data_IF_965027006005
#
_entry.id   IF_965027006005
#
_cell.length_a   1.000
_cell.length_b   1.000
_cell.length_c   1.000
_cell.angle_alpha   90.00
_cell.angle_beta   90.00
_cell.angle_gamma   90.00
#
_symmetry.space_group_name_H-M   'P 1'
#
loop_
_entity.id
_entity.type
_entity.pdbx_description
1 polymer ?
#
# COMPACT_ATOMS: atom_id res chain seq x y z
N UNK A 1 -2.98 6.83 12.35
CA UNK A 1 -3.78 6.82 11.54
C UNK A 1 -3.64 9.01 11.36
N UNK A 2 -4.48 9.19 12.77
CA UNK A 2 -4.39 10.78 12.55
C UNK A 2 -3.21 11.95 12.01
N UNK A 3 -2.13 11.08 12.37
CA UNK A 3 -1.56 11.62 11.79
C UNK A 3 -1.14 11.79 10.06
N UNK A 4 -1.78 10.49 9.70
CA UNK A 4 -1.53 10.51 7.93
C UNK A 4 -2.91 11.29 7.35
N UNK A 5 -4.25 11.27 8.53
CA UNK A 5 -5.41 12.24 7.82
C UNK A 5 -4.91 13.80 8.02
N UNK A 6 -4.02 14.37 8.84
CA UNK A 6 -3.52 15.58 9.16
C UNK A 6 -2.71 15.35 7.94
N UNK A 7 -1.99 15.01 7.80
CA UNK A 7 -0.70 14.83 6.38
C UNK A 7 -2.11 15.22 4.79
N UNK A 8 -2.41 14.12 4.73
CA UNK A 8 -3.10 13.68 3.54
C UNK A 8 -4.27 15.54 3.29
N UNK A 9 -4.92 16.33 4.26
CA UNK A 9 -5.48 17.33 4.43
C UNK A 9 -4.62 18.40 4.27
N UNK A 10 -3.33 18.59 4.13
CA UNK A 10 -2.45 19.54 4.20
C UNK A 10 -1.45 19.70 3.12
N UNK A 11 -0.94 17.98 2.91
CA UNK A 11 0.43 17.86 1.82
C UNK A 11 0.33 18.99 0.51
N UNK A 12 -0.91 18.98 0.04
CA UNK A 12 -1.01 20.20 -1.22
C UNK A 12 -0.86 21.90 -0.70
N UNK A 13 -0.82 22.25 0.27
CA UNK A 13 -0.69 23.31 1.09
C UNK A 13 0.77 23.78 1.35
N UNK A 14 1.78 22.53 1.62
CA UNK A 14 3.23 22.58 1.58
C UNK A 14 3.99 22.61 0.10
N UNK A 15 5.14 23.35 0.48
CA UNK A 15 5.85 23.78 -0.60
C UNK A 15 7.28 22.71 -0.45
N UNK A 16 7.25 21.35 -0.75
CA UNK A 16 8.20 20.75 -0.94
C UNK A 16 9.69 21.25 -2.00
N UNK A 17 9.84 21.54 -2.80
CA UNK A 17 10.60 21.68 -3.77
C UNK A 17 10.53 23.27 -4.11
N UNK A 18 11.95 24.09 -4.54
CA UNK A 18 11.31 25.47 -5.73
C UNK A 18 10.87 25.11 -6.77
N UNK A 19 11.30 24.20 -7.38
CA UNK A 19 10.56 23.62 -8.45
C UNK A 19 9.12 23.16 -8.47
N UNK A 20 8.62 23.79 -9.78
CA UNK A 20 7.23 23.17 -10.00
C UNK A 20 6.99 21.64 -10.30
N UNK A 21 7.87 20.85 -11.17
CA UNK A 21 7.73 19.38 -11.19
C UNK A 21 8.20 18.67 -9.88
N UNK A 22 9.28 18.65 -9.64
CA UNK A 22 9.78 17.85 -8.15
C UNK A 22 8.92 17.99 -7.40
N UNK A 23 8.45 19.56 -7.23
CA UNK A 23 6.98 19.78 -6.30
C UNK A 23 5.70 18.82 -6.12
N UNK A 24 5.07 19.00 -7.29
CA UNK A 24 4.03 18.56 -7.71
C UNK A 24 4.31 17.05 -7.43
N UNK A 25 4.94 16.37 -7.87
CA UNK A 25 5.47 15.27 -8.20
C UNK A 25 5.77 14.29 -7.07
N UNK A 26 6.45 14.86 -6.20
CA UNK A 26 6.58 14.77 -4.69
C UNK A 26 5.01 14.63 -3.80
N UNK A 27 4.34 15.39 -3.95
CA UNK A 27 3.07 15.10 -3.28
C UNK A 27 2.64 14.15 -3.59
N UNK A 28 2.53 14.01 -4.85
CA UNK A 28 1.46 12.66 -5.41
C UNK A 28 2.42 11.86 -4.93
N UNK A 29 3.80 11.40 -4.63
CA UNK A 29 4.28 10.09 -4.24
C UNK A 29 3.80 10.31 -2.44
N UNK A 30 4.13 11.57 -2.05
CA UNK A 30 3.70 11.48 0.08
C UNK A 30 2.28 11.17 -0.01
N UNK A 31 1.55 11.50 -0.90
CA UNK A 31 -0.18 10.95 -0.80
C UNK A 31 -0.33 9.66 -0.97
N UNK A 32 0.58 9.46 -1.95
CA UNK A 32 -0.15 7.94 -2.33
C UNK A 32 0.42 7.17 -1.23
N UNK A 33 1.45 7.02 -0.90
CA UNK A 33 2.01 6.69 0.79
C UNK A 33 1.34 6.74 2.09
N UNK A 34 0.53 7.78 1.77
CA UNK A 34 -0.35 8.52 3.07
C UNK A 34 -1.18 7.08 2.99
N UNK A 35 -1.61 6.82 1.90
CA UNK A 35 -3.15 6.44 1.77
C UNK A 35 -2.02 4.95 2.18
N UNK A 36 -1.48 4.15 1.35
CA UNK A 36 -1.04 3.13 1.57
C UNK A 36 -0.66 2.99 3.23
N UNK A 37 -0.13 3.82 3.59
CA UNK A 37 0.26 3.18 4.84
C UNK A 37 -1.21 3.18 6.10
N UNK A 38 -2.21 4.21 5.47
CA UNK A 38 -3.49 3.99 6.19
C UNK A 38 -3.99 3.16 6.25
N UNK A 39 -4.39 1.78 5.13
CA UNK A 39 -4.67 1.03 4.66
C UNK A 39 -3.90 -0.30 5.51
N UNK A 40 -2.66 -0.16 5.33
CA UNK A 40 -1.90 -0.73 6.24
C UNK A 40 -2.51 -0.82 7.88
N UNK A 41 -2.28 0.15 8.70
CA UNK A 41 -2.21 0.30 9.53
C UNK A 41 -4.19 0.22 9.85
N UNK A 42 -5.24 0.16 9.00
CA UNK A 42 -6.14 -0.14 9.32
C UNK A 42 -6.25 -2.04 9.07
N UNK A 43 -5.70 -2.59 8.16
CA UNK A 43 -5.82 -3.79 7.95
C UNK A 43 -4.93 -4.43 9.64
N UNK A 44 -4.12 -3.90 10.09
CA UNK A 44 -3.57 -4.20 11.39
C UNK A 44 -4.27 -4.48 12.49
N UNK A 45 -5.04 -3.11 12.68
CA UNK A 45 -6.68 -2.91 13.96
C UNK A 45 -7.42 -3.77 13.48
N UNK A 46 -8.20 -3.52 12.20
CA UNK A 46 -8.98 -4.90 11.75
C UNK A 46 -8.89 -6.29 12.29
N UNK A 47 -7.96 -7.09 12.00
CA UNK A 47 -7.09 -7.96 12.14
C UNK A 47 -7.23 -8.23 13.97
N UNK A 48 -6.77 -7.14 14.20
CA UNK A 48 -6.75 -7.77 16.18
C UNK A 48 -8.01 -6.88 16.56
N UNK A 49 -8.65 -6.26 16.03
CA UNK A 49 -10.12 -6.04 17.04
C UNK A 49 -11.41 -6.35 15.87
N UNK A 50 -11.33 -6.83 15.38
CA UNK A 50 -12.95 -7.00 14.57
C UNK A 50 -13.50 -8.86 15.52
N UNK A 51 -14.43 -8.26 15.12
CA UNK A 51 -15.28 -10.16 15.87
C UNK A 51 -17.23 -9.45 15.66
N UNK A 52 -17.92 -10.77 16.26
CA UNK A 52 -18.94 -10.41 16.37
C UNK A 52 -19.68 -10.18 17.91
N UNK A 53 -20.37 -8.81 17.61
CA UNK A 53 -20.62 -8.29 19.37
C UNK A 53 -22.02 -9.41 19.35
N UNK A 54 -22.35 -9.10 20.96
CA UNK A 54 -23.79 -9.78 21.46
C UNK A 54 -24.47 -10.20 20.80
N UNK A 55 -25.18 -9.35 19.45
CA UNK A 55 -26.10 -9.66 18.78
C UNK A 55 -26.28 -10.38 17.33
N UNK A 56 -24.90 -10.30 17.42
CA UNK A 56 -24.09 -11.51 16.27
C UNK A 56 -23.84 -10.70 14.97
N UNK A 57 -23.94 -9.16 15.31
CA UNK A 57 -23.52 -8.55 14.21
C UNK A 57 -21.67 -8.45 14.07
N UNK A 58 -21.72 -8.44 12.81
CA UNK A 58 -19.80 -8.77 12.70
C UNK A 58 -19.20 -7.26 12.43
N UNK A 59 -18.55 -6.66 13.64
CA UNK A 59 -18.12 -5.05 13.82
C UNK A 59 -16.11 -5.34 13.63
N UNK A 60 -16.42 -4.47 12.94
CA UNK A 60 -14.89 -3.79 12.86
C UNK A 60 -14.28 -3.17 13.84
N UNK A 61 -13.52 -2.14 13.28
CA UNK A 61 -12.95 -0.99 14.32
C UNK A 61 -13.40 0.22 13.69
N UNK A 62 -13.63 1.92 14.60
CA UNK A 62 -13.58 2.83 13.91
C UNK A 62 -13.37 3.51 12.70
N UNK A 63 -13.94 3.73 11.66
CA UNK A 63 -13.09 4.01 10.64
C UNK A 63 -13.27 5.62 10.51
N UNK A 64 -11.95 6.27 10.45
CA UNK A 64 -11.91 7.62 11.02
C UNK A 64 -10.77 8.07 9.74
N UNK A 65 -11.26 8.65 8.90
CA UNK A 65 -10.92 8.98 7.71
C UNK A 65 -10.42 10.98 7.11
N UNK A 66 -10.76 11.10 8.51
CA UNK A 66 -10.33 12.91 8.89
C UNK A 66 -9.37 13.34 9.93
N UNK A 67 -9.06 14.11 9.85
CA UNK A 67 -7.94 14.43 10.93
C UNK A 67 -8.71 15.15 12.53
N UNK A 68 -8.90 14.55 13.41
CA UNK A 68 -9.84 14.40 14.27
C UNK A 68 -9.14 15.73 15.97
N UNK A 69 -9.88 16.83 15.59
CA UNK A 69 -9.18 17.72 16.59
C UNK A 69 -9.74 17.59 17.72
N UNK A 70 -8.95 18.77 18.54
CA UNK A 70 -9.47 18.64 20.30
C UNK A 70 -11.28 18.76 20.64
N UNK A 71 -12.47 19.36 19.23
CA UNK A 71 -13.48 19.41 19.29
C UNK A 71 -14.16 18.54 18.67
N UNK A 72 -13.79 17.53 18.43
CA UNK A 72 -13.85 16.72 17.18
C UNK A 72 -15.22 15.38 18.47
N UNK A 73 -15.97 14.87 17.63
CA UNK A 73 -16.70 14.20 18.74
C UNK A 73 -16.39 12.79 18.71
N UNK A 74 -15.58 12.55 19.75
CA UNK A 74 -14.57 11.28 20.47
C UNK A 74 -15.23 9.70 20.62
N UNK A 75 -16.65 10.03 20.67
CA UNK A 75 -17.54 8.95 21.04
C UNK A 75 -18.03 8.34 19.80
N UNK A 76 -17.45 7.49 18.87
CA UNK A 76 -17.48 7.37 17.83
C UNK A 76 -17.47 6.22 17.48
N UNK A 77 -18.83 4.81 17.35
CA UNK A 77 -19.11 3.26 17.62
C UNK A 77 -17.94 2.79 16.65
N UNK A 78 -17.91 1.45 16.79
CA UNK A 78 -17.28 0.59 15.65
C UNK A 78 -18.12 0.24 14.40
N UNK A 79 -17.55 0.85 13.27
CA UNK A 79 -17.44 -0.02 12.04
C UNK A 79 -18.22 -1.29 12.50
N UNK A 80 -18.88 -1.36 10.91
CA UNK A 80 -19.10 -2.57 10.12
C UNK A 80 -17.68 -3.11 9.43
N UNK A 81 -17.22 -4.41 10.19
CA UNK A 81 -16.09 -4.93 9.13
C UNK A 81 -16.26 -4.82 7.75
N UNK A 82 -17.42 -4.98 6.93
CA UNK A 82 -17.60 -4.81 5.73
C UNK A 82 -17.24 -3.15 5.68
N UNK A 83 -17.62 -2.02 6.29
CA UNK A 83 -17.54 -0.61 5.82
C UNK A 83 -15.52 -0.24 6.05
N UNK A 84 -14.92 -1.63 6.65
CA UNK A 84 -12.96 -1.81 7.52
C UNK A 84 -12.88 -2.04 6.04
N UNK A 85 -12.94 -3.32 5.32
CA UNK A 85 -12.24 -3.64 4.32
C UNK A 85 -12.72 -2.51 3.38
N UNK A 86 -14.32 -2.29 2.54
CA UNK A 86 -14.43 -0.89 1.57
C UNK A 86 -13.22 -0.29 1.68
N UNK A 87 -12.79 0.28 3.35
CA UNK A 87 -12.26 1.40 3.29
C UNK A 87 -10.78 1.30 2.96
N UNK A 88 -10.41 0.08 3.45
CA UNK A 88 -8.75 -0.43 3.27
C UNK A 88 -8.89 -0.58 1.90
N UNK A 89 -9.55 -1.05 0.88
CA UNK A 89 -8.99 -1.35 -0.78
C UNK A 89 -9.30 0.25 -1.24
N UNK A 90 -10.94 0.98 -0.80
CA UNK A 90 -10.28 2.52 -1.20
C UNK A 90 -8.83 3.13 -1.21
N UNK A 91 -8.16 3.07 0.27
CA UNK A 91 -6.54 3.97 0.46
C UNK A 91 -5.90 3.14 -0.61
N UNK A 92 -6.48 1.83 -0.74
CA UNK A 92 -5.16 0.90 -1.29
C UNK A 92 -5.46 1.75 -2.79
N UNK A 93 -6.51 1.60 -3.65
CA UNK A 93 -6.59 2.13 -4.78
C UNK A 93 -6.54 3.18 -5.47
N UNK A 94 -6.50 4.31 -3.78
CA UNK A 94 -5.96 5.51 -4.04
C UNK A 94 -4.17 5.39 -4.15
N UNK A 95 -3.95 4.75 -3.15
CA UNK A 95 -2.06 4.65 -3.75
C UNK A 95 -2.14 4.03 -5.01
N UNK A 96 -2.80 3.22 -5.64
CA UNK A 96 -2.41 2.37 -6.85
C UNK A 96 -2.61 3.33 -8.06
N UNK A 97 -3.55 4.18 -7.87
CA UNK A 97 -3.45 5.48 -8.48
C UNK A 97 -2.27 6.13 -9.15
N UNK A 98 -1.86 6.42 -7.74
CA UNK A 98 -1.03 7.62 -7.14
C UNK A 98 0.85 7.24 -7.37
N UNK A 99 1.04 6.35 -7.06
CA UNK A 99 1.94 5.41 -7.16
C UNK A 99 2.39 3.89 -8.13
N UNK A 100 3.59 4.41 -8.39
CA UNK A 100 4.36 3.62 -9.21
C UNK A 100 4.29 2.20 -8.87
N UNK A 101 4.34 0.82 -9.91
CA UNK A 101 4.75 -0.46 -9.07
C UNK A 101 5.84 -0.64 -8.57
N UNK A 102 6.48 -0.24 -8.90
CA UNK A 102 7.82 -0.06 -7.86
C UNK A 102 8.77 1.68 -8.35
N UNK A 103 9.70 1.83 -7.11
CA UNK A 103 10.34 2.56 -7.77
C UNK A 103 11.58 2.46 -8.34
N UNK A 104 11.93 2.72 -9.75
CA UNK A 104 13.01 2.92 -10.34
C UNK A 104 13.24 3.90 -11.25
N UNK A 105 14.79 3.86 -11.78
CA UNK A 105 14.79 5.23 -12.70
C UNK A 105 14.61 4.54 -13.93
N UNK A 106 14.32 5.95 -14.44
CA UNK A 106 13.92 5.27 -16.10
C UNK A 106 15.07 6.29 -16.81
N UNK A 107 15.37 5.60 -17.40
CA UNK A 107 16.81 6.06 -18.84
C UNK A 107 16.24 6.94 -19.47
N UNK A 108 15.27 7.23 -20.47
CA UNK A 108 15.22 8.56 -20.95
C UNK A 108 13.67 9.15 -20.84
N UNK A 109 13.93 10.34 -21.08
CA UNK A 109 12.35 11.08 -20.99
C UNK A 109 11.36 10.60 -21.72
N UNK A 110 11.39 9.92 -22.76
CA UNK A 110 10.47 9.02 -23.23
C UNK A 110 9.85 7.99 -22.31
N UNK A 111 10.57 7.33 -21.48
CA UNK A 111 10.50 6.61 -20.58
C UNK A 111 9.70 6.85 -19.39
N UNK A 112 9.41 7.69 -19.34
CA UNK A 112 8.88 8.63 -18.47
C UNK A 112 7.00 7.96 -17.89
N UNK A 113 6.58 7.17 -17.16
CA UNK A 113 5.69 6.90 -17.34
C UNK A 113 4.04 7.54 -17.82
N UNK A 114 3.01 7.42 -18.45
CA UNK A 114 2.10 8.11 -18.76
C UNK A 114 1.36 9.03 -17.56
N UNK A 115 0.92 7.88 -16.90
CA UNK A 115 0.90 8.60 -15.59
C UNK A 115 1.15 10.16 -15.22
N UNK A 116 2.13 10.19 -14.85
CA UNK A 116 2.88 11.39 -14.68
C UNK A 116 3.45 12.17 -15.55
N UNK A 117 3.11 12.42 -17.11
CA UNK A 117 3.26 13.34 -18.07
C UNK A 117 2.79 14.38 -17.83
N UNK A 118 1.84 14.59 -17.20
CA UNK A 118 1.18 16.03 -16.87
C UNK A 118 1.69 16.82 -16.29
N UNK A 119 2.75 15.72 -15.45
CA UNK A 119 3.23 16.83 -14.26
C UNK A 119 5.01 16.80 -14.95
N UNK A 120 5.60 16.02 -15.43
CA UNK A 120 6.79 16.15 -15.91
C UNK A 120 6.94 15.26 -16.88
N UNK A 121 7.95 15.38 -17.96
CA UNK A 121 8.45 14.99 -19.19
C UNK A 121 9.85 14.39 -18.80
N UNK A 122 10.38 14.70 -17.92
CA UNK A 122 11.67 14.85 -17.87
C UNK A 122 12.30 13.99 -16.86
N UNK A 123 12.80 12.88 -17.36
CA UNK A 123 13.58 11.27 -16.78
C UNK A 123 14.02 12.39 -15.21
N UNK A 124 15.39 13.13 -15.06
CA UNK A 124 15.49 13.40 -14.11
C UNK A 124 15.21 13.96 -13.41
N UNK A 125 13.63 14.52 -13.45
CA UNK A 125 12.39 14.57 -12.01
C UNK A 125 12.23 13.71 -11.73
N UNK A 126 11.95 12.87 -12.69
CA UNK A 126 10.81 11.40 -12.35
C UNK A 126 11.42 10.74 -11.20
N UNK A 127 13.04 10.66 -11.89
CA UNK A 127 14.06 9.36 -11.11
C UNK A 127 14.25 9.81 -9.81
N UNK A 128 14.49 11.05 -9.65
CA UNK A 128 14.78 11.81 -8.48
C UNK A 128 13.67 12.09 -7.65
N UNK A 129 12.40 11.73 -7.73
CA UNK A 129 11.25 11.72 -7.04
C UNK A 129 10.56 10.07 -6.57
N UNK A 130 10.81 9.92 -7.75
CA UNK A 130 10.14 8.22 -8.44
C UNK A 130 11.12 6.93 -8.66
N UNK A 131 12.39 7.33 -8.12
CA UNK A 131 13.71 6.37 -9.04
C UNK A 131 13.79 6.11 -7.68
N UNK A 132 14.90 4.71 -8.23
CA UNK A 132 15.38 3.93 -7.24
C UNK A 132 15.90 4.11 -5.28
N UNK A 133 16.00 5.28 -5.16
CA UNK A 133 16.18 5.84 -3.96
C UNK A 133 14.92 5.82 -2.85
N UNK A 134 13.32 5.37 -3.55
CA UNK A 134 12.30 5.61 -2.71
C UNK A 134 11.96 3.83 -3.16
N UNK A 135 12.89 3.09 -3.12
CA UNK A 135 12.30 1.42 -3.28
C UNK A 135 11.89 0.86 -1.70
N UNK A 136 12.73 1.60 -1.04
CA UNK A 136 11.82 0.74 0.16
C UNK A 136 10.93 1.67 0.92
N UNK A 137 10.35 2.33 0.08
CA UNK A 137 8.79 3.32 0.50
C UNK A 137 7.65 2.09 -0.19
N UNK A 138 6.72 2.75 1.07
CA UNK A 138 5.35 2.13 -0.03
C UNK A 138 4.96 2.09 -1.48
N UNK A 139 4.87 1.14 -2.53
CA UNK A 139 4.82 1.34 -3.78
C UNK A 139 3.28 0.36 -4.04
N UNK A 140 3.20 0.49 -5.18
CA UNK A 140 1.82 -0.13 -6.07
C UNK A 140 1.94 -1.41 -5.42
N UNK A 141 3.06 -1.90 -5.69
CA UNK A 141 3.07 -4.06 -5.41
C UNK A 141 3.21 -3.65 -3.56
N UNK A 142 3.69 -3.15 -3.14
CA UNK A 142 3.06 -3.09 -1.73
C UNK A 142 1.51 -3.52 -1.31
N UNK A 143 1.01 -2.35 -2.63
CA UNK A 143 -0.25 -2.04 -2.06
C UNK A 143 -0.92 -2.92 -2.19
N UNK A 144 -0.51 -4.45 -3.52
CA UNK A 144 -0.97 -5.41 -4.17
C UNK A 144 -0.61 -6.61 -3.19
N UNK A 145 0.37 -6.43 -2.35
CA UNK A 145 0.43 -8.11 -1.58
C UNK A 145 -0.35 -7.94 -0.36
N UNK A 146 -0.60 -6.11 -0.28
CA UNK A 146 -1.22 -6.42 1.69
C UNK A 146 -2.66 -6.11 1.09
N UNK A 147 -3.43 -5.98 -0.11
CA UNK A 147 -5.00 -6.02 -0.51
C UNK A 147 -5.14 -7.62 -0.76
N UNK A 148 -3.91 -8.90 -1.12
CA UNK A 148 -4.42 -9.70 -0.91
C UNK A 148 -4.42 -10.65 0.81
N UNK A 149 -3.89 -9.70 1.36
CA UNK A 149 -3.61 -10.32 2.69
C UNK A 149 -4.60 -9.71 3.44
N UNK A 150 -5.11 -8.67 2.96
CA UNK A 150 -6.48 -7.96 3.67
C UNK A 150 -8.11 -8.87 2.82
N UNK A 151 -7.78 -9.28 1.46
CA UNK A 151 -8.91 -10.95 1.01
C UNK A 151 -8.31 -11.84 1.60
N UNK A 152 -7.55 -12.13 1.84
CA UNK A 152 -7.36 -13.58 2.69
C UNK A 152 -7.52 -13.56 4.10
N UNK A 153 -7.79 -12.36 4.57
CA UNK A 153 -7.85 -11.97 6.29
C UNK A 153 -9.67 -11.89 5.98
N UNK A 154 -10.42 -11.47 5.21
CA UNK A 154 -11.52 -11.39 4.91
C UNK A 154 -12.53 -12.81 4.58
N UNK A 155 -11.58 -13.63 3.92
CA UNK A 155 -12.06 -15.05 3.74
C UNK A 155 -11.74 -15.72 4.34
N UNK A 156 -11.33 -16.04 5.74
CA UNK A 156 -10.78 -17.01 6.69
C UNK A 156 -12.53 -16.97 7.19
N UNK A 157 -12.23 -18.50 8.01
CA UNK A 157 -13.50 -18.66 8.48
C UNK A 157 -14.37 -17.75 9.74
N UNK A 158 -13.40 -16.91 10.34
CA UNK A 158 -13.84 -16.21 11.45
C UNK A 158 -14.77 -15.05 10.06
N UNK A 159 -14.82 -14.55 9.39
CA UNK A 159 -15.23 -13.12 8.68
C UNK A 159 -15.60 -13.49 7.10
N UNK A 160 -15.76 -14.67 7.24
CA UNK A 160 -16.07 -15.20 5.70
C UNK A 160 -18.42 -14.96 5.29
N UNK A 161 -18.16 -14.10 4.38
CA UNK A 161 -19.14 -13.62 3.65
C UNK A 161 -19.84 -12.22 5.06
N UNK A 162 -18.52 -11.46 5.44
CA UNK A 162 -18.41 -10.76 6.34
C UNK A 162 -18.43 -9.44 5.62
N UNK A 163 -18.81 -9.48 3.86
CA UNK A 163 -18.17 -8.38 2.68
C UNK A 163 -18.95 -9.38 1.72
N UNK A 164 -19.13 -8.57 0.40
CA UNK A 164 -19.35 -9.26 -1.09
C UNK A 164 -17.84 -9.88 -1.29
N UNK A 165 -16.73 -8.82 -0.93
CA UNK A 165 -15.15 -9.68 -1.43
C UNK A 165 -14.79 -10.59 -0.52
N UNK A 166 -15.38 -10.35 0.56
CA UNK A 166 -15.16 -11.56 2.06
C UNK A 166 -15.18 -12.94 1.38
N UNK A 167 -14.50 -13.30 0.15
CA UNK A 167 -14.49 -15.49 -0.61
C UNK A 167 -13.20 -15.21 -0.74
N UNK A 168 -13.13 -16.41 -0.88
CA UNK A 168 -11.97 -17.73 -1.59
C UNK A 168 -11.39 -16.95 -2.56
N UNK A 169 -12.34 -16.88 -3.92
CA UNK A 169 -11.90 -16.60 -5.29
C UNK A 169 -12.15 -15.07 -5.11
N UNK A 170 -12.19 -14.31 -4.10
CA UNK A 170 -11.46 -12.64 -4.22
C UNK A 170 -10.04 -12.77 -3.52
N UNK A 171 -9.64 -13.69 -2.94
CA UNK A 171 -8.62 -13.70 -1.99
C UNK A 171 -7.47 -14.52 -3.29
N UNK A 172 -8.24 -15.12 -3.76
CA UNK A 172 -7.43 -16.06 -5.16
C UNK A 172 -6.82 -15.25 -6.10
N UNK A 173 -7.82 -14.56 -6.61
CA UNK A 173 -7.56 -13.40 -8.09
C UNK A 173 -6.81 -12.08 -7.24
N UNK A 174 -7.19 -11.76 -6.40
CA UNK A 174 -6.04 -10.69 -5.98
C UNK A 174 -4.83 -11.28 -5.49
N UNK A 175 -4.28 -12.43 -4.94
CA UNK A 175 -2.74 -13.13 -4.90
C UNK A 175 -2.84 -13.04 -6.76
N UNK A 176 -3.58 -13.60 -7.27
CA UNK A 176 -2.85 -13.86 -8.40
C UNK A 176 -2.05 -12.68 -9.30
N UNK A 177 -2.87 -11.46 -8.70
CA UNK A 177 -2.25 -10.21 -9.32
C UNK A 177 -0.92 -9.70 -9.07
N UNK A 178 -0.51 -10.20 -7.79
CA UNK A 178 1.37 -10.64 -7.07
C UNK A 178 1.98 -11.16 -8.29
N UNK A 179 1.16 -12.39 -8.17
CA UNK A 179 1.97 -13.33 -9.28
C UNK A 179 1.99 -13.26 -11.08
N UNK A 180 1.12 -12.67 -11.43
CA UNK A 180 1.06 -12.06 -12.95
C UNK A 180 2.27 -10.99 -13.03
N UNK A 181 2.12 -10.39 -11.86
CA UNK A 181 3.73 -9.11 -11.74
C UNK A 181 4.71 -9.72 -12.37
N UNK A 182 5.26 -11.20 -11.70
CA UNK A 182 6.51 -11.56 -11.68
C UNK A 182 6.29 -12.37 -12.70
N UNK A 183 5.32 -12.86 -13.48
CA UNK A 183 5.08 -13.94 -15.08
C UNK A 183 4.52 -15.07 -14.27
N UNK A 184 3.82 -15.03 -13.38
CA UNK A 184 2.73 -16.48 -13.01
C UNK A 184 3.96 -17.09 -12.20
N UNK A 185 3.39 -18.31 -12.02
CA UNK A 185 3.84 -19.71 -11.29
C UNK A 185 5.49 -19.86 -12.45
N UNK A 186 5.05 -20.27 -13.62
CA UNK A 186 5.98 -20.21 -14.95
C UNK A 186 7.64 -19.63 -14.48
N UNK A 187 6.97 -17.91 -14.57
CA UNK A 187 7.71 -16.89 -14.15
C UNK A 187 8.36 -17.18 -12.95
N UNK A 188 7.97 -17.51 -11.59
CA UNK A 188 8.60 -17.78 -10.53
C UNK A 188 10.08 -19.07 -10.88
N UNK A 189 9.53 -20.07 -11.30
CA UNK A 189 10.07 -21.42 -11.52
C UNK A 189 11.53 -20.87 -12.55
N UNK A 190 11.05 -19.81 -13.64
CA UNK A 190 12.30 -19.46 -14.59
C UNK A 190 12.96 -18.26 -13.75
N UNK A 191 12.95 -17.73 -12.87
CA UNK A 191 13.75 -16.24 -12.17
C UNK A 191 14.27 -17.72 -10.86
N UNK A 192 14.86 -18.99 -10.53
CA UNK A 192 15.05 -19.50 -9.38
C UNK A 192 13.89 -18.66 -8.31
N UNK A 193 13.05 -18.40 -8.65
CA UNK A 193 11.86 -18.40 -7.42
C UNK A 193 11.56 -19.39 -6.32
N UNK A 194 12.62 -19.81 -5.73
CA UNK A 194 12.04 -20.66 -4.45
C UNK A 194 11.56 -20.30 -3.59
N UNK A 195 10.37 -21.19 -2.46
CA UNK A 195 10.32 -20.47 -1.27
C UNK A 195 11.55 -19.96 -0.32
N UNK A 196 11.84 -18.84 -0.20
CA UNK A 196 12.68 -18.60 0.45
C UNK A 196 13.16 -18.08 1.85
N UNK A 197 13.95 -19.55 2.28
CA UNK A 197 14.22 -19.28 3.63
C UNK A 197 15.58 -18.90 4.11
N UNK A 198 16.59 -18.67 3.11
CA UNK A 198 18.04 -18.72 3.54
C UNK A 198 18.38 -17.47 3.89
N UNK A 199 18.63 -17.10 5.69
CA UNK A 199 18.97 -16.58 6.55
C UNK A 199 20.06 -15.50 6.38
N UNK A 200 20.89 -16.26 5.54
CA UNK A 200 22.47 -16.01 5.87
C UNK A 200 22.29 -15.33 4.48
N UNK A 201 21.89 -15.24 3.12
CA UNK A 201 21.43 -14.09 1.96
C UNK A 201 20.46 -13.13 1.96
N UNK A 202 20.12 -13.25 2.98
CA UNK A 202 18.89 -12.41 3.30
C UNK A 202 19.83 -10.85 4.29
N UNK A 203 20.97 -11.81 5.19
CA UNK A 203 21.28 -10.79 5.77
C UNK A 203 22.73 -10.41 5.41
N UNK A 204 22.73 -11.02 4.21
CA UNK A 204 23.98 -9.87 3.22
C UNK A 204 23.55 -9.28 1.83
N UNK A 205 22.38 -9.22 2.15
CA UNK A 205 21.78 -7.83 1.26
C UNK A 205 22.06 -6.74 1.64
N UNK A 206 22.12 -5.51 0.59
CA UNK A 206 23.08 -4.58 1.21
C UNK A 206 21.92 -3.20 0.78
N UNK A 207 22.02 -2.27 1.15
CA UNK A 207 20.48 -1.40 1.48
C UNK A 207 20.34 -1.24 -0.16
N UNK A 208 18.23 -0.92 -0.14
CA UNK A 208 17.88 -1.27 -1.10
C UNK A 208 18.02 -2.14 -1.92
N UNK A 209 18.79 -3.62 -1.44
CA UNK A 209 18.50 -4.24 -2.76
C UNK A 209 17.63 -5.70 -2.27
N UNK A 210 16.71 -5.92 -2.78
CA UNK A 210 15.63 -7.32 -2.04
C UNK A 210 15.76 -8.51 -3.39
N UNK A 211 15.53 -9.78 -2.89
CA UNK A 211 15.74 -10.95 -3.41
C UNK A 211 13.78 -10.36 -3.84
N UNK A 212 13.91 -11.51 -5.15
CA UNK A 212 12.68 -11.36 -5.91
C UNK A 212 11.54 -11.58 -5.45
N UNK A 213 11.40 -12.32 -4.30
CA UNK A 213 10.40 -13.12 -3.30
C UNK A 213 10.38 -12.46 -2.18
N UNK A 214 11.11 -10.87 -1.65
CA UNK A 214 11.01 -10.15 -0.92
C UNK A 214 10.19 -8.94 -1.51
N UNK A 215 9.00 -8.54 -1.43
CA UNK A 215 8.55 -7.17 -1.64
C UNK A 215 8.46 -6.47 -1.16
N UNK A 216 8.67 -6.06 0.58
CA UNK A 216 8.95 -5.41 1.32
C UNK A 216 9.52 -5.70 2.80
N UNK A 217 10.76 -5.22 2.61
CA UNK A 217 11.41 -5.43 4.17
C UNK A 217 10.79 -4.40 5.02
N UNK A 218 11.05 -4.49 6.12
CA UNK A 218 11.61 -3.14 7.31
C UNK A 218 13.72 -3.38 7.62
N UNK A 219 14.22 -2.50 6.96
CA UNK A 219 15.38 -2.60 7.77
C UNK A 219 15.92 -2.52 9.19
N UNK A 220 15.98 -3.08 10.17
CA UNK A 220 16.09 -3.17 11.42
C UNK A 220 17.67 -2.56 11.54
N UNK A 221 17.44 -1.15 11.78
CA UNK A 221 18.73 -1.13 12.52
C UNK A 221 19.47 -1.31 13.50
N UNK A 222 20.47 -1.82 13.38
CA UNK A 222 21.68 -2.72 14.16
C UNK A 222 22.17 -1.52 14.81
#
# INVERSE_FOLDING_TARGET
IQNLNLFLANCDKVKWADDEEPNALFCVRMKGEAYGLRALYMYYLLRAHAGYSADGTLLGVPVLTEFQDANANFNVGRATFKECIDQIYADLDNADKLLPMEYEDVASDEDVPERYRNITKRAVVYNRVMGQYARQLFNGLIGKAFRTRTALLAASPAFLNGSSDATWAYAADAAATVLDYVGGPSGLVANGLTYYCNTAEIDGLKEGINPPEIIWRENLAT
#
